data_IF_255294322857
#
_entry.id   IF_255294322857
#
_cell.length_a   1.000
_cell.length_b   1.000
_cell.length_c   1.000
_cell.angle_alpha   90.00
_cell.angle_beta   90.00
_cell.angle_gamma   90.00
#
_symmetry.space_group_name_H-M   'P 1'
#
loop_
_entity.id
_entity.type
_entity.pdbx_description
1 polymer ?
#
# COMPACT_ATOMS: atom_id res chain seq x y z
N UNK A 1 -38.35 7.23 14.93
CA UNK A 1 -38.02 8.51 15.67
C UNK A 1 -37.08 7.68 16.81
N UNK A 2 -35.72 8.14 16.71
CA UNK A 2 -34.92 9.00 17.59
C UNK A 2 -33.46 8.51 17.83
N UNK A 3 -32.69 9.46 17.59
CA UNK A 3 -30.95 9.79 17.38
C UNK A 3 -30.34 9.39 18.64
N UNK A 4 -29.27 8.08 18.40
CA UNK A 4 -28.42 8.14 19.74
C UNK A 4 -27.13 9.31 19.16
N UNK A 5 -27.38 10.32 20.28
CA UNK A 5 -26.27 10.99 20.44
C UNK A 5 -24.98 10.78 20.95
N UNK A 6 -23.32 11.20 20.64
CA UNK A 6 -22.31 11.22 21.69
C UNK A 6 -22.68 12.24 22.38
N UNK A 7 -22.21 11.68 23.58
CA UNK A 7 -21.35 12.10 24.79
C UNK A 7 -19.90 12.22 25.34
N UNK A 8 -19.23 13.15 24.93
CA UNK A 8 -17.91 13.58 24.93
C UNK A 8 -17.82 13.97 26.47
N UNK A 9 -17.43 13.45 27.66
CA UNK A 9 -16.72 13.74 28.93
C UNK A 9 -15.25 14.55 28.66
N UNK A 10 -15.43 15.67 28.63
CA UNK A 10 -14.09 16.70 29.50
C UNK A 10 -14.32 17.19 30.62
N UNK A 11 -13.41 16.52 31.46
CA UNK A 11 -12.87 16.85 32.81
C UNK A 11 -11.53 16.61 32.84
N UNK A 12 -10.09 17.59 32.93
CA UNK A 12 -10.00 18.49 33.45
C UNK A 12 -8.85 19.02 34.54
N UNK A 13 -8.14 19.83 34.45
CA UNK A 13 -7.15 20.29 35.36
C UNK A 13 -5.77 19.66 35.35
N UNK A 14 -5.00 20.26 35.71
CA UNK A 14 -4.30 21.83 36.05
C UNK A 14 -3.06 22.15 36.37
N UNK A 15 -2.30 23.23 35.61
CA UNK A 15 -1.14 23.43 35.60
C UNK A 15 -0.31 23.94 36.66
N UNK A 16 0.99 23.89 36.78
CA UNK A 16 2.31 24.81 37.54
C UNK A 16 3.39 24.45 36.40
N UNK A 17 4.36 25.30 35.93
CA UNK A 17 4.83 26.38 36.98
C UNK A 17 6.33 26.85 37.10
N UNK A 18 7.03 27.79 35.73
CA UNK A 18 7.83 28.22 35.80
C UNK A 18 9.71 27.53 36.44
N UNK A 19 10.59 27.71 35.13
CA UNK A 19 11.37 28.87 35.55
C UNK A 19 12.31 29.51 34.58
N UNK A 20 12.57 30.43 34.29
CA UNK A 20 13.33 30.71 33.23
C UNK A 20 15.19 30.92 34.27
N UNK A 21 16.04 30.74 32.83
CA UNK A 21 16.96 30.69 33.34
C UNK A 21 17.97 31.47 32.27
N UNK A 22 18.12 32.78 31.91
CA UNK A 22 18.65 33.25 30.83
C UNK A 22 20.65 32.72 31.64
N UNK A 23 21.50 32.68 30.55
CA UNK A 23 22.59 33.22 30.33
C UNK A 23 24.13 32.93 31.20
N UNK A 24 24.99 32.50 31.26
CA UNK A 24 26.66 33.03 31.91
C UNK A 24 27.40 32.68 30.44
N UNK A 25 27.47 34.42 29.94
CA UNK A 25 29.14 34.63 29.27
C UNK A 25 30.32 34.27 30.07
N UNK A 26 31.08 33.33 29.44
CA UNK A 26 32.57 33.46 30.30
C UNK A 26 33.19 33.17 29.24
N UNK A 27 34.26 34.16 28.74
CA UNK A 27 35.04 34.18 26.81
C UNK A 27 36.62 33.13 27.76
N UNK A 28 36.59 32.39 26.25
CA UNK A 28 37.72 32.18 25.25
C UNK A 28 38.95 31.89 26.05
N UNK A 29 39.52 31.25 26.08
CA UNK A 29 40.79 30.81 25.94
C UNK A 29 41.17 29.76 24.14
N UNK A 30 41.73 29.63 23.22
CA UNK A 30 41.65 28.20 22.42
C UNK A 30 43.03 27.79 22.76
N UNK A 31 43.72 27.01 22.68
CA UNK A 31 44.82 25.83 22.49
C UNK A 31 45.06 24.35 22.85
N UNK A 32 44.53 23.89 21.42
CA UNK A 32 45.45 22.53 20.94
C UNK A 32 45.27 21.08 21.55
N UNK A 33 44.55 20.18 20.74
CA UNK A 33 45.18 18.54 21.45
C UNK A 33 44.79 17.71 21.49
N UNK A 34 44.34 17.15 20.23
CA UNK A 34 44.16 15.49 19.64
C UNK A 34 42.78 14.98 19.45
N UNK A 35 42.57 14.25 18.51
CA UNK A 35 41.57 12.86 18.60
C UNK A 35 41.73 11.72 19.37
N UNK A 36 40.38 11.35 20.09
CA UNK A 36 39.98 10.05 20.00
C UNK A 36 38.47 10.06 20.18
N UNK A 37 37.65 9.50 20.22
CA UNK A 37 37.28 8.15 19.66
C UNK A 37 35.83 8.02 20.16
N UNK A 38 35.22 6.72 18.90
CA UNK A 38 33.99 6.34 19.59
C UNK A 38 32.55 6.93 19.01
N UNK A 39 31.95 6.36 17.88
CA UNK A 39 31.06 5.50 17.39
C UNK A 39 30.21 5.26 17.83
N UNK A 40 28.82 5.62 17.76
CA UNK A 40 27.71 5.53 17.74
C UNK A 40 27.03 4.94 15.79
N UNK A 41 27.67 3.68 15.98
CA UNK A 41 27.38 3.60 14.76
C UNK A 41 25.62 2.66 14.66
N UNK A 42 24.98 3.99 14.39
CA UNK A 42 23.44 3.24 13.94
C UNK A 42 23.36 1.96 13.58
N UNK A 43 23.57 0.89 13.98
CA UNK A 43 23.38 -0.26 13.38
C UNK A 43 21.90 -0.56 12.48
N UNK A 44 21.88 -0.10 11.32
CA UNK A 44 20.86 0.22 11.01
C UNK A 44 20.89 -1.62 10.06
N UNK A 45 19.86 -2.99 10.99
CA UNK A 45 19.73 -3.81 10.33
C UNK A 45 19.47 -4.09 9.10
N UNK A 46 20.60 -4.56 8.05
CA UNK A 46 20.76 -4.63 6.71
C UNK A 46 19.13 -5.47 6.76
N UNK A 47 18.36 -4.97 6.08
CA UNK A 47 17.20 -5.65 5.75
C UNK A 47 17.32 -6.03 4.31
N UNK A 48 16.94 -7.71 4.28
CA UNK A 48 17.06 -8.31 2.92
C UNK A 48 16.19 -8.10 2.02
N UNK A 49 16.42 -6.44 1.84
CA UNK A 49 15.00 -6.12 0.88
C UNK A 49 15.78 -6.00 -0.68
N UNK A 50 15.10 -6.72 -1.71
CA UNK A 50 15.54 -7.13 -2.85
C UNK A 50 15.94 -6.16 -3.58
N UNK A 51 16.95 -6.52 -4.35
CA UNK A 51 17.97 -5.39 -5.54
C UNK A 51 17.09 -5.54 -6.60
N UNK A 52 16.15 -6.01 -6.73
CA UNK A 52 15.09 -6.24 -8.17
C UNK A 52 13.90 -4.94 -8.56
N UNK A 53 13.26 -4.47 -9.70
CA UNK A 53 12.67 -3.26 -9.94
C UNK A 53 11.71 -2.83 -8.68
N UNK A 54 11.28 -4.04 -7.62
CA UNK A 54 10.58 -3.69 -6.77
C UNK A 54 11.30 -4.07 -5.71
N UNK A 55 12.36 -2.86 -5.26
CA UNK A 55 12.71 -2.69 -4.42
C UNK A 55 12.00 -3.29 -2.84
N UNK A 56 11.55 -2.61 -2.11
CA UNK A 56 10.64 -2.87 -0.88
C UNK A 56 10.34 -4.48 -0.57
N UNK A 57 10.50 -5.64 -1.94
CA UNK A 57 9.83 -6.89 -2.15
C UNK A 57 11.40 -7.99 -1.20
N UNK A 58 10.91 -8.56 -0.39
CA UNK A 58 11.49 -9.92 -0.22
C UNK A 58 12.47 -10.15 -1.18
N UNK A 59 13.82 -10.91 -1.34
CA UNK A 59 14.38 -11.20 -2.64
C UNK A 59 14.25 -12.04 -3.28
N UNK A 60 13.75 -13.51 -2.40
CA UNK A 60 13.23 -14.62 -2.63
C UNK A 60 11.54 -15.05 -2.57
N UNK A 61 10.81 -14.03 -2.88
CA UNK A 61 9.47 -13.84 -2.86
C UNK A 61 8.94 -14.04 -4.20
N UNK A 62 8.15 -15.18 -4.96
CA UNK A 62 7.40 -15.32 -5.63
C UNK A 62 6.55 -14.55 -6.23
N UNK A 63 7.09 -13.88 -7.69
CA UNK A 63 6.78 -12.94 -8.54
C UNK A 63 5.81 -13.00 -9.43
N UNK A 64 4.42 -12.75 -9.42
CA UNK A 64 3.73 -12.91 -10.68
C UNK A 64 3.21 -11.93 -10.99
N UNK A 65 3.25 -12.20 -12.95
CA UNK A 65 2.89 -11.16 -13.97
C UNK A 65 1.64 -10.92 -14.12
N UNK A 66 0.55 -9.69 -14.20
CA UNK A 66 -1.07 -9.83 -14.95
C UNK A 66 -1.23 -10.88 -15.90
N UNK A 67 -2.57 -11.24 -15.74
CA UNK A 67 -2.90 -12.05 -16.90
C UNK A 67 -2.82 -11.12 -17.97
N UNK A 68 -2.79 -11.46 -19.14
CA UNK A 68 -2.49 -10.94 -20.60
C UNK A 68 -4.16 -11.37 -21.35
N UNK A 69 -4.48 -11.87 -20.87
CA UNK A 69 -5.90 -12.35 -21.80
C UNK A 69 -6.98 -11.36 -21.66
N UNK A 70 -7.94 -10.64 -22.49
CA UNK A 70 -8.76 -9.49 -22.15
C UNK A 70 -10.15 -9.91 -21.87
N UNK A 71 -9.95 -9.80 -20.68
CA UNK A 71 -11.40 -10.37 -20.09
C UNK A 71 -12.09 -9.14 -19.77
N UNK A 72 -13.43 -9.30 -20.36
CA UNK A 72 -14.62 -8.01 -20.74
C UNK A 72 -15.85 -7.85 -19.45
N UNK A 73 -15.79 -9.35 -17.81
CA UNK A 73 -16.34 -9.27 -16.98
C UNK A 73 -15.26 -8.28 -16.77
N UNK A 74 -14.32 -8.16 -15.93
CA UNK A 74 -12.92 -7.64 -15.34
C UNK A 74 -13.34 -6.07 -16.14
N UNK A 75 -12.86 -6.39 -17.04
CA UNK A 75 -12.97 -4.64 -17.88
C UNK A 75 -14.07 -3.79 -17.73
N UNK A 76 -15.38 -4.44 -17.69
CA UNK A 76 -16.59 -3.85 -17.63
C UNK A 76 -16.82 -3.33 -16.34
N UNK A 77 -16.58 -4.75 -15.37
CA UNK A 77 -16.50 -3.83 -13.91
C UNK A 77 -15.63 -2.87 -13.34
N UNK A 78 -14.30 -2.87 -13.77
CA UNK A 78 -13.61 -1.34 -13.88
C UNK A 78 -14.56 -0.28 -14.58
N UNK A 79 -14.43 -0.54 -15.54
CA UNK A 79 -14.93 0.83 -16.38
C UNK A 79 -16.87 1.36 -15.86
N UNK A 80 -17.66 0.43 -15.13
CA UNK A 80 -18.93 0.74 -14.55
C UNK A 80 -18.40 1.05 -13.22
N UNK A 81 -17.57 0.51 -12.44
CA UNK A 81 -17.57 0.94 -10.55
C UNK A 81 -17.01 2.13 -10.98
N UNK A 82 -15.95 2.42 -11.09
CA UNK A 82 -15.29 3.87 -11.63
C UNK A 82 -16.26 4.77 -12.33
N UNK A 83 -16.78 4.53 -13.07
CA UNK A 83 -17.65 5.25 -13.94
C UNK A 83 -16.61 6.08 -14.87
N UNK A 84 -16.11 5.43 -15.36
CA UNK A 84 -15.17 5.61 -16.32
C UNK A 84 -15.47 5.90 -17.70
N UNK A 85 -15.86 8.11 -18.25
CA UNK A 85 -16.36 8.11 -19.60
C UNK A 85 -15.60 7.10 -20.59
N UNK A 86 -16.33 6.95 -21.68
CA UNK A 86 -15.77 6.12 -22.95
C UNK A 86 -14.61 7.07 -23.48
N UNK A 87 -14.49 8.32 -23.81
CA UNK A 87 -13.47 8.55 -23.96
C UNK A 87 -11.37 8.66 -23.24
N UNK A 88 -11.80 8.15 -22.02
CA UNK A 88 -10.98 7.86 -20.82
C UNK A 88 -10.31 6.20 -21.57
N UNK A 89 -11.63 5.58 -22.09
CA UNK A 89 -11.05 4.07 -22.00
C UNK A 89 -9.44 3.46 -22.71
N UNK A 90 -9.24 4.35 -23.94
CA UNK A 90 -7.97 4.08 -24.58
C UNK A 90 -6.69 4.46 -23.14
N UNK A 91 -6.79 5.53 -22.02
CA UNK A 91 -5.84 5.97 -21.40
C UNK A 91 -5.93 5.21 -19.98
N UNK A 92 -7.13 4.57 -19.93
CA UNK A 92 -6.85 3.72 -18.67
C UNK A 92 -6.80 2.16 -19.10
N UNK A 93 -5.52 1.82 -18.35
CA UNK A 93 -5.07 0.05 -18.50
C UNK A 93 -5.75 -0.49 -17.30
N UNK A 94 -5.64 -1.37 -17.22
CA UNK A 94 -6.25 -2.41 -16.18
C UNK A 94 -5.18 -3.88 -16.10
N UNK A 95 -5.02 -4.18 -15.04
CA UNK A 95 -4.05 -5.50 -14.89
C UNK A 95 -4.73 -6.26 -14.20
N UNK A 96 -4.69 -7.98 -14.06
CA UNK A 96 -5.35 -8.56 -13.15
C UNK A 96 -4.54 -9.76 -12.54
N UNK A 97 -5.26 -10.27 -11.47
CA UNK A 97 -4.90 -11.89 -12.10
C UNK A 97 -5.68 -12.75 -10.48
N UNK A 98 -5.82 -13.72 -10.91
CA UNK A 98 -6.68 -14.66 -10.13
C UNK A 98 -6.33 -14.96 -8.62
N UNK A 99 -6.56 -14.77 -7.18
CA UNK A 99 -5.97 -15.65 -6.23
C UNK A 99 -7.41 -15.65 -5.38
N UNK A 100 -6.61 -17.14 -4.60
CA UNK A 100 -7.55 -17.81 -3.61
C UNK A 100 -7.10 -16.58 -2.01
N UNK A 101 -8.29 -16.11 -2.09
CA UNK A 101 -7.66 -14.80 -0.72
C UNK A 101 -8.53 -15.70 0.06
N UNK A 102 -8.93 -16.07 0.06
CA UNK A 102 -10.17 -17.02 1.37
C UNK A 102 -9.66 -19.32 1.97
N UNK A 103 -8.69 -19.72 0.88
CA UNK A 103 -8.41 -20.85 0.86
C UNK A 103 -10.06 -21.46 0.40
N UNK A 104 -11.02 -21.27 0.19
CA UNK A 104 -12.25 -21.48 -0.29
C UNK A 104 -12.24 -22.98 -1.72
N UNK A 105 -11.23 -22.67 -2.20
CA UNK A 105 -10.56 -23.20 -3.83
C UNK A 105 -11.52 -22.36 -4.59
N UNK A 106 -12.01 -20.73 -4.66
CA UNK A 106 -12.36 -20.29 -5.67
C UNK A 106 -11.42 -19.21 -5.65
N UNK A 107 -10.76 -18.56 -6.77
CA UNK A 107 -9.87 -17.87 -6.99
C UNK A 107 -10.98 -16.31 -6.91
N UNK A 108 -10.59 -15.51 -6.12
CA UNK A 108 -11.02 -13.97 -6.24
C UNK A 108 -10.34 -13.01 -7.21
N UNK A 109 -10.75 -12.36 -8.16
CA UNK A 109 -9.70 -11.33 -8.81
C UNK A 109 -9.79 -10.40 -8.04
N UNK A 110 -8.00 -9.89 -8.63
CA UNK A 110 -7.28 -8.56 -7.85
C UNK A 110 -7.01 -7.72 -9.42
N UNK A 111 -8.01 -6.70 -9.27
CA UNK A 111 -7.93 -5.68 -10.70
C UNK A 111 -7.39 -4.37 -10.36
N UNK A 112 -6.66 -4.31 -10.77
CA UNK A 112 -5.91 -2.52 -10.61
C UNK A 112 -6.14 -2.02 -11.75
N UNK A 113 -7.11 -0.40 -11.64
CA UNK A 113 -7.02 0.15 -12.92
C UNK A 113 -5.78 1.74 -12.66
N UNK A 114 -5.24 1.89 -13.93
CA UNK A 114 -4.01 2.76 -13.81
C UNK A 114 -4.43 3.42 -14.97
N UNK A 115 -4.72 4.90 -14.71
CA UNK A 115 -4.41 5.61 -15.94
C UNK A 115 -5.03 7.24 -14.49
N UNK A 116 -4.85 8.29 -15.54
CA UNK A 116 -4.88 9.68 -15.06
C UNK A 116 -5.99 9.49 -14.62
N UNK A 117 -7.55 9.39 -14.66
CA UNK A 117 -9.19 9.44 -14.41
C UNK A 117 -8.77 8.20 -12.97
N UNK A 118 -7.97 7.33 -12.80
CA UNK A 118 -8.69 6.40 -11.60
C UNK A 118 -7.04 6.55 -10.56
N UNK A 119 -5.93 7.21 -11.04
CA UNK A 119 -4.83 7.11 -10.40
C UNK A 119 -4.79 8.80 -9.63
N UNK A 120 -3.84 8.73 -8.55
CA UNK A 120 -3.17 9.54 -8.26
C UNK A 120 -1.58 9.75 -7.46
N UNK A 121 -1.39 10.72 -6.67
CA UNK A 121 0.13 10.50 -6.29
C UNK A 121 0.62 9.71 -5.64
N UNK A 122 -0.62 9.27 -4.98
CA UNK A 122 -0.42 7.82 -3.76
C UNK A 122 -0.80 6.38 -4.43
N UNK A 123 -1.23 6.75 -5.54
CA UNK A 123 -0.77 5.20 -6.37
C UNK A 123 -2.76 4.99 -7.10
N UNK A 124 -3.16 3.56 -7.68
CA UNK A 124 -3.47 3.72 -8.56
C UNK A 124 -5.20 3.69 -7.74
N UNK A 125 -6.42 2.41 -8.13
CA UNK A 125 -7.65 2.48 -7.73
C UNK A 125 -7.60 0.62 -8.32
N UNK A 126 -8.26 0.01 -7.23
CA UNK A 126 -8.33 -1.49 -7.65
C UNK A 126 -9.48 -1.93 -7.09
N UNK A 127 -9.82 -2.80 -7.88
CA UNK A 127 -11.66 -3.81 -7.33
C UNK A 127 -10.68 -5.43 -7.04
N UNK A 128 -11.24 -5.63 -5.62
CA UNK A 128 -11.47 -7.23 -5.46
C UNK A 128 -12.83 -7.62 -6.01
N UNK A 129 -13.00 -8.48 -6.73
CA UNK A 129 -14.40 -9.17 -7.30
C UNK A 129 -13.86 -10.79 -6.90
N UNK A 130 -15.76 -11.15 -7.01
CA UNK A 130 -15.76 -12.65 -6.31
C UNK A 130 -15.55 -13.82 -7.85
N UNK A 131 -15.04 -14.87 -8.34
CA UNK A 131 -15.23 -15.27 -9.87
C UNK A 131 -16.18 -14.75 -10.63
N UNK A 132 -17.00 -14.80 -9.92
CA UNK A 132 -18.31 -14.38 -11.11
C UNK A 132 -18.51 -12.67 -11.47
N UNK A 133 -17.21 -11.82 -11.04
CA UNK A 133 -16.84 -10.64 -11.80
C UNK A 133 -18.12 -9.55 -10.35
N UNK A 134 -18.26 -10.13 -9.21
CA UNK A 134 -19.12 -9.65 -8.24
C UNK A 134 -18.34 -8.63 -7.72
N UNK A 135 -18.43 -7.13 -7.60
CA UNK A 135 -17.23 -6.63 -6.72
C UNK A 135 -17.74 -6.45 -5.65
N UNK A 136 -16.43 -6.94 -4.59
CA UNK A 136 -16.63 -7.35 -3.11
C UNK A 136 -16.25 -5.63 -2.62
N UNK A 137 -15.37 -4.88 -2.86
CA UNK A 137 -14.83 -4.01 -2.76
C UNK A 137 -13.60 -3.05 -3.98
N UNK A 138 -13.82 -1.64 -3.45
CA UNK A 138 -13.02 -1.01 -4.17
C UNK A 138 -11.48 -1.08 -3.12
N UNK A 139 -10.48 -0.39 -3.74
CA UNK A 139 -8.89 -0.33 -2.90
C UNK A 139 -9.02 1.30 -3.94
N UNK A 140 -8.12 2.29 -2.76
CA UNK A 140 -7.46 3.78 -3.10
C UNK A 140 -6.06 3.25 -2.89
N UNK A 141 -4.98 3.88 -3.38
CA UNK A 141 -3.77 4.42 -3.68
C UNK A 141 -2.73 3.27 -3.23
N UNK A 142 -3.66 2.35 -4.03
CA UNK A 142 -2.43 0.90 -4.63
C UNK A 142 -1.63 1.05 -5.49
N UNK A 143 -0.01 0.73 -5.08
CA UNK A 143 0.85 0.67 -6.04
C UNK A 143 1.34 -0.84 -5.85
N UNK A 144 1.19 -1.26 -7.19
CA UNK A 144 1.77 -2.60 -7.74
C UNK A 144 3.03 -2.72 -7.07
N UNK A 145 4.11 -3.86 -6.89
CA UNK A 145 2.71 -4.86 -6.42
C UNK A 145 2.02 -5.35 -5.39
N UNK A 146 1.52 -5.63 -5.30
CA UNK A 146 0.53 -6.11 -4.14
C UNK A 146 0.93 -7.75 -3.47
N UNK A 147 1.18 -8.10 -2.53
CA UNK A 147 1.70 -8.79 -1.56
C UNK A 147 0.71 -10.07 -1.18
N UNK A 148 -0.07 -10.95 -1.66
CA UNK A 148 -0.50 -12.03 -0.64
C UNK A 148 0.05 -12.59 0.26
N UNK A 149 -0.29 -12.52 1.29
CA UNK A 149 0.57 -13.15 2.49
C UNK A 149 0.47 -14.55 2.79
N UNK A 150 0.96 -15.19 3.04
CA UNK A 150 0.54 -16.43 3.86
C UNK A 150 0.06 -16.22 5.68
N UNK A 151 0.30 -15.10 5.85
CA UNK A 151 -0.27 -14.69 7.20
C UNK A 151 -2.19 -14.51 6.63
N UNK A 152 -2.74 -15.00 7.89
CA UNK A 152 -4.36 -14.52 7.24
C UNK A 152 -4.81 -13.61 8.54
N UNK A 153 -6.00 -13.29 8.54
CA UNK A 153 -6.66 -12.32 9.26
C UNK A 153 -8.51 -13.11 9.09
N UNK A 154 -8.62 -13.37 9.98
CA UNK A 154 -10.20 -13.60 9.46
C UNK A 154 -10.66 -14.47 8.90
N UNK A 155 -9.81 -15.55 8.49
CA UNK A 155 -9.65 -16.64 7.55
C UNK A 155 -9.70 -15.84 6.07
N UNK A 156 -8.91 -14.76 5.70
CA UNK A 156 -8.13 -14.02 4.41
C UNK A 156 -7.03 -14.30 4.80
N UNK A 157 -6.13 -14.09 3.58
CA UNK A 157 -5.17 -13.86 3.54
C UNK A 157 -4.53 -12.53 3.51
N UNK A 158 -3.69 -11.59 4.30
CA UNK A 158 -3.42 -10.25 4.47
C UNK A 158 -3.01 -9.68 2.96
N UNK A 159 -2.94 -8.53 2.58
CA UNK A 159 -2.68 -8.36 1.22
C UNK A 159 -1.46 -6.88 2.22
N UNK A 160 -0.57 -7.40 1.56
CA UNK A 160 0.73 -6.49 1.44
C UNK A 160 1.07 -5.45 0.37
N UNK A 161 0.89 -3.99 0.77
CA UNK A 161 1.61 -2.89 -0.69
C UNK A 161 2.19 -1.70 -0.02
N UNK A 162 2.82 -1.06 -0.99
CA UNK A 162 3.44 -0.16 -0.66
C UNK A 162 3.17 1.16 -0.60
N UNK A 163 2.98 1.95 0.24
CA UNK A 163 2.18 3.17 0.62
C UNK A 163 3.65 3.80 0.73
N UNK A 164 3.19 5.24 -0.53
CA UNK A 164 4.00 6.56 -1.29
C UNK A 164 3.14 7.18 -1.30
N UNK A 165 3.80 8.91 -1.33
CA UNK A 165 2.90 9.52 -1.59
C UNK A 165 2.14 10.26 -1.04
N UNK A 166 2.09 11.78 -0.96
CA UNK A 166 1.09 12.69 -0.27
C UNK A 166 1.92 13.40 0.94
N UNK A 167 3.60 13.00 0.77
CA UNK A 167 4.94 13.66 1.13
C UNK A 167 5.27 13.52 2.34
N UNK A 168 4.54 11.63 2.57
CA UNK A 168 5.06 10.84 3.69
C UNK A 168 6.04 10.08 3.30
N UNK A 169 6.32 9.31 4.54
CA UNK A 169 7.64 8.50 4.19
C UNK A 169 7.11 7.47 3.34
N UNK A 170 7.86 6.75 2.55
CA UNK A 170 7.75 4.97 1.74
C UNK A 170 7.50 4.34 2.75
N UNK A 171 6.32 3.12 3.06
CA UNK A 171 6.55 2.37 3.86
C UNK A 171 5.85 1.08 3.25
N UNK A 172 5.83 -0.30 3.55
CA UNK A 172 4.66 -1.59 3.26
C UNK A 172 3.93 -1.34 4.07
N UNK A 173 2.53 -1.42 3.79
CA UNK A 173 1.60 -1.46 5.00
C UNK A 173 0.67 -3.06 4.92
N UNK A 174 0.19 -3.54 6.02
CA UNK A 174 -0.64 -4.45 5.79
C UNK A 174 -2.16 -4.22 6.70
N UNK A 175 -2.75 -4.57 4.87
CA UNK A 175 -4.06 -4.23 4.54
C UNK A 175 -4.95 -6.14 5.13
N UNK A 176 -5.68 -5.76 6.17
CA UNK A 176 -6.32 -7.01 7.16
C UNK A 176 -7.41 -7.11 6.77
N UNK A 177 -8.47 -8.10 6.54
CA UNK A 177 -9.33 -7.89 5.90
C UNK A 177 -10.41 -7.91 7.26
N UNK A 178 -11.43 -7.83 7.30
CA UNK A 178 -13.04 -8.34 8.32
C UNK A 178 -13.41 -9.36 8.15
N UNK A 179 -14.28 -9.65 9.06
CA UNK A 179 -15.28 -11.15 9.11
C UNK A 179 -15.93 -11.05 7.85
N UNK A 180 -16.22 -10.47 7.47
CA UNK A 180 -16.69 -10.42 5.92
C UNK A 180 -15.76 -10.25 4.70
N UNK A 181 -14.31 -9.93 4.92
CA UNK A 181 -13.98 -10.39 3.78
C UNK A 181 -13.89 -9.09 2.96
N UNK A 182 -13.86 -7.81 3.83
CA UNK A 182 -13.55 -6.46 3.36
C UNK A 182 -12.44 -5.89 4.16
N UNK A 183 -11.15 -5.52 3.28
CA UNK A 183 -10.08 -5.22 3.60
C UNK A 183 -9.83 -3.29 3.98
N UNK A 184 -8.81 -3.40 4.89
CA UNK A 184 -8.80 -2.52 5.24
C UNK A 184 -8.14 -1.22 4.09
N UNK A 185 -8.24 0.02 3.99
CA UNK A 185 -7.88 0.60 2.53
C UNK A 185 -6.23 1.44 2.58
N UNK A 186 -5.68 1.41 1.89
CA UNK A 186 -4.26 1.99 2.09
C UNK A 186 -3.72 2.73 3.04
N UNK A 187 -4.45 4.29 2.46
CA UNK A 187 -4.42 4.92 3.27
C UNK A 187 -4.86 5.08 4.97
N UNK A 188 -5.99 4.39 5.45
CA UNK A 188 -6.41 3.90 6.38
C UNK A 188 -5.63 2.66 7.54
N UNK A 189 -4.79 2.21 6.66
CA UNK A 189 -3.93 1.07 7.23
C UNK A 189 -2.97 1.41 8.04
N UNK A 190 -3.30 1.10 9.52
CA UNK A 190 -1.77 1.54 10.27
C UNK A 190 -0.64 0.57 10.62
N UNK A 191 -0.78 -0.58 9.99
CA UNK A 191 0.14 -1.45 10.83
C UNK A 191 1.29 -1.20 9.74
N UNK A 192 2.69 -1.33 9.89
CA UNK A 192 3.77 -1.60 8.49
C UNK A 192 4.46 -3.02 8.76
N UNK A 193 4.14 -3.30 7.75
CA UNK A 193 4.92 -5.18 7.88
C UNK A 193 6.30 -5.24 7.82
N UNK A 194 6.66 -6.06 8.45
CA UNK A 194 7.98 -6.92 8.71
C UNK A 194 8.75 -7.29 7.60
N UNK A 195 9.45 -6.79 6.76
CA UNK A 195 10.08 -7.55 5.28
C UNK A 195 10.67 -8.40 5.94
N UNK A 196 10.96 -8.84 6.98
CA UNK A 196 12.19 -10.16 7.07
C UNK A 196 11.75 -11.36 7.28
N UNK A 197 10.07 -10.80 7.71
CA UNK A 197 9.57 -12.24 8.07
C UNK A 197 7.99 -12.40 7.62
N UNK A 198 8.13 -11.34 6.22
CA UNK A 198 7.12 -11.28 5.10
C UNK A 198 7.37 -12.11 3.98
N UNK A 199 6.08 -13.31 4.38
CA UNK A 199 6.32 -14.63 3.18
C UNK A 199 4.70 -14.72 2.56
N UNK A 200 4.66 -15.22 1.49
CA UNK A 200 3.58 -15.09 0.19
C UNK A 200 3.80 -15.23 -1.09
N UNK A 201 3.29 -14.11 -1.85
CA UNK A 201 3.59 -14.14 -3.11
C UNK A 201 2.85 -12.51 -3.89
N UNK A 202 4.02 -11.91 -4.90
CA UNK A 202 3.59 -10.66 -5.19
C UNK A 202 2.94 -10.52 -6.13
N UNK A 203 1.34 -9.98 -6.80
CA UNK A 203 0.62 -10.51 -7.67
C UNK A 203 0.70 -9.27 -8.14
N UNK A 204 0.62 -8.62 -9.54
CA UNK A 204 1.12 -7.53 -10.57
C UNK A 204 2.57 -6.68 -10.51
N UNK A 205 3.37 -8.03 -10.58
CA UNK A 205 5.00 -7.95 -10.76
C UNK A 205 5.28 -6.94 -12.34
N UNK A 206 4.14 -6.57 -12.84
CA UNK A 206 4.40 -5.94 -14.08
C UNK A 206 5.33 -4.77 -14.13
N UNK A 207 5.82 -4.34 -15.45
CA UNK A 207 6.81 -3.20 -15.94
C UNK A 207 5.61 -2.21 -15.97
N UNK A 208 4.95 -1.49 -15.21
CA UNK A 208 4.03 -0.76 -15.34
C UNK A 208 4.45 0.39 -16.05
N UNK A 209 5.39 0.71 -16.23
CA UNK A 209 5.88 1.89 -17.27
C UNK A 209 5.33 2.28 -18.49
N UNK A 210 4.82 3.28 -18.86
CA UNK A 210 4.15 3.58 -20.11
C UNK A 210 5.03 3.61 -21.41
N UNK A 211 5.40 2.95 -22.16
CA UNK A 211 6.05 2.24 -23.24
C UNK A 211 4.91 1.56 -24.56
N UNK A 212 5.16 1.91 -25.11
CA UNK A 212 4.52 1.67 -26.13
C UNK A 212 4.22 0.30 -26.98
N UNK A 213 5.71 -0.44 -26.28
CA UNK A 213 6.05 -1.56 -26.18
C UNK A 213 5.33 -2.83 -25.47
N UNK A 214 4.82 -2.13 -24.38
CA UNK A 214 4.43 -3.55 -23.02
C UNK A 214 3.06 -4.05 -23.57
N UNK A 215 3.19 -5.00 -23.36
CA UNK A 215 1.49 -5.36 -23.47
C UNK A 215 1.00 -5.55 -22.19
N UNK A 216 0.26 -4.98 -22.51
CA UNK A 216 -0.94 -4.29 -21.52
C UNK A 216 -2.67 -4.19 -21.95
N UNK A 217 -3.12 -4.32 -21.19
CA UNK A 217 -4.66 -4.25 -21.62
C UNK A 217 -5.32 -2.70 -21.31
N UNK A 218 -6.20 -2.80 -21.95
CA UNK A 218 -6.81 -0.85 -21.80
C UNK A 218 -8.42 -1.27 -22.07
N UNK A 219 -9.58 -0.48 -21.34
CA UNK A 219 -10.80 -0.59 -21.28
C UNK A 219 -11.22 -0.13 -22.76
N UNK A 220 -10.49 0.16 -23.75
CA UNK A 220 -10.90 0.07 -25.31
C UNK A 220 -10.98 -1.70 -25.62
N UNK A 221 -12.19 -1.80 -26.55
CA UNK A 221 -12.11 -2.81 -27.04
C UNK A 221 -11.09 -3.23 -28.75
#
# INVERSE_FOLDING_TARGET
MKKNAAILLCTGAAAVGLLAGCGEISRFIPGEGGPAAGSAENVTTDQAVGTGPFGWLPEDMPQILSETEPDRMIRDAVAEYFEIPREEWEDVRYYYNFTDLDDDGTDEIFALAVGSYVSGSGGSSALILKNDGTVVQSLTTVNAPVVVSDEMTNGYHNLVVERCGGGADTEAVVLRASEDGVYENVPDSQETADLSTLTGEALLCDDMTFDDTADYLTLAD
#
